data_IF_708237047516
#
_entry.id   IF_708237047516
#
_cell.length_a   1.000
_cell.length_b   1.000
_cell.length_c   1.000
_cell.angle_alpha   90.00
_cell.angle_beta   90.00
_cell.angle_gamma   90.00
#
_symmetry.space_group_name_H-M   'P 1'
#
loop_
_entity.id
_entity.type
_entity.pdbx_description
1 polymer ?
#
# COMPACT_ATOMS: atom_id res chain seq x y z
N UNK A 1 8.20 -54.77 48.28
CA UNK A 1 7.37 -53.99 47.52
C UNK A 1 7.79 -52.44 47.31
N UNK A 2 8.25 -52.74 45.88
CA UNK A 2 9.57 -51.69 45.60
C UNK A 2 8.23 -50.44 45.34
N UNK A 3 8.25 -49.15 45.96
CA UNK A 3 8.07 -47.79 45.37
C UNK A 3 8.97 -46.92 44.88
N UNK A 4 8.41 -46.11 43.78
CA UNK A 4 9.91 -45.77 42.55
C UNK A 4 9.83 -44.26 43.21
N UNK A 5 11.15 -44.33 42.30
CA UNK A 5 11.78 -42.89 42.50
C UNK A 5 11.20 -41.69 41.83
N UNK A 6 11.28 -40.55 42.07
CA UNK A 6 10.68 -39.30 41.22
C UNK A 6 12.06 -38.00 41.57
N UNK A 7 12.72 -38.14 40.90
CA UNK A 7 14.02 -37.26 40.89
C UNK A 7 13.11 -36.10 40.43
N UNK A 8 13.02 -34.26 40.64
CA UNK A 8 13.04 -33.44 39.64
C UNK A 8 14.18 -32.77 39.59
N UNK A 9 14.63 -32.77 38.45
CA UNK A 9 15.81 -31.66 37.98
C UNK A 9 15.30 -30.38 38.13
N UNK A 10 15.97 -29.23 38.59
CA UNK A 10 16.84 -28.31 38.08
C UNK A 10 15.43 -27.38 36.99
N UNK A 11 15.10 -26.31 37.81
CA UNK A 11 14.44 -25.12 37.07
C UNK A 11 16.07 -24.01 36.53
N UNK A 12 16.53 -24.21 35.31
CA UNK A 12 17.52 -23.44 34.35
C UNK A 12 16.43 -21.94 34.77
N UNK A 13 16.99 -20.75 35.50
CA UNK A 13 16.16 -19.91 35.05
C UNK A 13 16.34 -19.00 33.64
N UNK A 14 15.45 -18.93 32.60
CA UNK A 14 15.63 -18.49 31.76
C UNK A 14 15.11 -17.03 31.36
N UNK A 15 15.53 -16.30 31.29
CA UNK A 15 14.98 -14.84 31.11
C UNK A 15 15.72 -14.17 30.19
N UNK A 16 16.48 -14.78 29.02
CA UNK A 16 17.43 -14.49 28.23
C UNK A 16 17.17 -14.60 26.99
N UNK A 17 16.03 -15.92 26.75
CA UNK A 17 15.90 -16.03 25.58
C UNK A 17 13.79 -15.67 25.29
N UNK A 18 13.32 -15.02 25.69
CA UNK A 18 12.13 -13.97 25.44
C UNK A 18 12.31 -12.06 24.91
N UNK A 19 13.59 -12.29 25.23
CA UNK A 19 13.87 -10.85 24.40
C UNK A 19 13.75 -10.68 23.26
N UNK A 20 14.33 -11.79 22.36
CA UNK A 20 14.68 -12.17 20.71
C UNK A 20 13.45 -12.33 20.01
N UNK A 21 12.17 -12.81 20.94
CA UNK A 21 11.05 -12.80 19.71
C UNK A 21 9.54 -11.87 19.85
N UNK A 22 10.24 -10.75 20.38
CA UNK A 22 9.22 -9.27 20.38
C UNK A 22 9.37 -8.51 19.92
N UNK A 23 9.71 -8.22 18.69
CA UNK A 23 9.81 -7.57 17.39
C UNK A 23 9.25 -7.72 16.29
N UNK A 24 7.93 -8.68 16.13
CA UNK A 24 7.41 -8.58 14.94
C UNK A 24 5.77 -8.61 15.53
N UNK A 25 5.37 -7.80 16.04
CA UNK A 25 3.42 -7.45 16.35
C UNK A 25 3.91 -6.05 15.31
N UNK A 26 3.48 -6.55 13.81
CA UNK A 26 1.90 -5.97 13.64
C UNK A 26 1.92 -6.56 11.64
N UNK A 27 1.91 -7.52 11.77
CA UNK A 27 1.30 -7.64 10.29
C UNK A 27 -0.08 -7.66 10.07
N UNK A 28 -0.67 -6.22 10.24
CA UNK A 28 -1.89 -5.84 9.90
C UNK A 28 -1.36 -6.34 8.64
N UNK A 29 -2.97 -7.66 8.26
CA UNK A 29 -2.82 -7.82 7.08
C UNK A 29 -3.40 -7.30 5.38
N UNK A 30 -2.54 -6.03 5.28
CA UNK A 30 -3.11 -4.86 4.62
C UNK A 30 -2.94 -5.45 3.21
N UNK A 31 -4.12 -5.39 2.43
CA UNK A 31 -4.51 -6.19 0.87
C UNK A 31 -3.08 -6.08 -0.06
N UNK A 32 -2.48 -7.27 -0.50
CA UNK A 32 -1.24 -6.57 -1.65
C UNK A 32 -2.11 -5.45 -2.32
N UNK A 33 -0.58 -5.23 -3.02
CA UNK A 33 -1.06 -4.06 -3.62
C UNK A 33 -1.69 -5.37 -5.11
N UNK A 34 -2.75 -4.25 -5.85
CA UNK A 34 -3.25 -4.83 -6.97
C UNK A 34 -2.25 -5.44 -8.13
N UNK A 35 -1.34 -4.85 -8.48
CA UNK A 35 -0.11 -5.14 -9.18
C UNK A 35 0.52 -6.52 -8.88
N UNK A 36 0.52 -6.98 -7.40
CA UNK A 36 1.30 -7.98 -6.90
C UNK A 36 0.04 -9.12 -7.32
N UNK A 37 -1.21 -8.61 -6.49
CA UNK A 37 -2.43 -9.90 -6.98
C UNK A 37 -2.36 -10.51 -8.09
N UNK A 38 -2.15 -9.16 -9.35
CA UNK A 38 -2.44 -9.84 -10.64
C UNK A 38 -1.77 -10.44 -10.95
N UNK A 39 0.04 -10.48 -10.67
CA UNK A 39 1.50 -11.08 -11.00
C UNK A 39 1.46 -12.31 -10.26
N UNK A 40 0.83 -12.50 -9.28
CA UNK A 40 1.08 -13.85 -8.81
C UNK A 40 0.34 -15.04 -9.16
N UNK A 41 -0.60 -15.01 -10.01
CA UNK A 41 -0.96 -16.30 -11.45
C UNK A 41 0.28 -16.85 -11.86
N UNK A 42 1.15 -15.58 -12.53
CA UNK A 42 2.53 -15.58 -13.22
C UNK A 42 3.10 -15.34 -12.89
N UNK A 43 3.72 -15.76 -11.25
CA UNK A 43 4.96 -16.05 -10.89
C UNK A 43 5.03 -17.33 -10.30
N UNK A 44 4.23 -17.76 -9.70
CA UNK A 44 4.13 -19.65 -10.30
C UNK A 44 4.75 -19.99 -11.26
N UNK A 45 4.76 -20.14 -12.81
CA UNK A 45 5.31 -20.12 -13.80
C UNK A 45 6.61 -19.79 -13.94
N UNK A 46 7.26 -18.96 -13.22
CA UNK A 46 8.96 -18.41 -13.12
C UNK A 46 9.96 -19.46 -12.63
N UNK A 47 10.66 -19.18 -13.24
CA UNK A 47 11.64 -20.26 -12.66
C UNK A 47 12.00 -19.96 -11.55
N UNK A 48 12.76 -21.05 -10.50
CA UNK A 48 12.84 -21.04 -9.09
C UNK A 48 13.34 -19.92 -8.37
N UNK A 49 14.41 -19.20 -9.00
CA UNK A 49 14.78 -18.06 -8.46
C UNK A 49 13.68 -17.18 -9.06
N UNK A 50 12.98 -16.94 -9.74
CA UNK A 50 12.23 -16.05 -9.71
C UNK A 50 10.67 -15.96 -9.11
N UNK A 51 10.68 -17.01 -8.76
CA UNK A 51 9.10 -17.36 -7.42
C UNK A 51 10.14 -16.41 -6.18
N UNK A 52 10.81 -16.90 -5.93
CA UNK A 52 11.56 -16.21 -4.61
C UNK A 52 11.63 -14.88 -5.25
N UNK A 53 12.50 -14.14 -5.62
CA UNK A 53 12.22 -13.26 -6.52
C UNK A 53 11.17 -12.08 -6.33
N UNK A 54 9.97 -12.59 -6.99
CA UNK A 54 8.71 -11.85 -7.01
C UNK A 54 8.35 -11.93 -5.21
N UNK A 55 8.38 -13.22 -4.90
CA UNK A 55 8.18 -12.97 -3.20
C UNK A 55 8.49 -12.61 -2.02
N UNK A 56 9.72 -12.04 -2.66
CA UNK A 56 11.02 -11.44 -1.70
C UNK A 56 10.13 -9.51 -2.20
N UNK A 57 9.68 -8.93 -3.66
CA UNK A 57 9.34 -8.26 -4.13
C UNK A 57 7.96 -8.03 -3.24
N UNK A 58 7.16 -8.77 -3.20
CA UNK A 58 5.52 -8.93 -2.41
C UNK A 58 5.84 -8.86 -1.29
N UNK A 59 6.82 -8.82 -0.57
CA UNK A 59 7.02 -9.31 1.00
C UNK A 59 7.36 -7.79 1.73
N UNK A 60 8.39 -7.04 1.07
CA UNK A 60 8.85 -5.99 1.01
C UNK A 60 8.24 -4.45 0.51
N UNK A 61 6.61 -4.56 0.69
CA UNK A 61 5.72 -3.69 0.55
C UNK A 61 5.80 -2.35 0.90
N UNK A 62 6.02 -2.16 1.76
CA UNK A 62 6.79 -1.04 2.49
C UNK A 62 7.58 0.10 1.73
N UNK A 63 8.38 -0.31 0.53
CA UNK A 63 8.69 0.32 -0.07
C UNK A 63 7.47 1.15 -0.94
N UNK A 64 8.49 2.52 -1.36
CA UNK A 64 7.67 2.84 -2.51
C UNK A 64 7.28 2.61 -3.92
N UNK A 65 5.95 2.12 -4.01
CA UNK A 65 5.42 1.31 -5.27
C UNK A 65 6.33 2.13 -6.70
N UNK A 66 6.63 3.07 -6.58
CA UNK A 66 7.31 3.62 -8.00
C UNK A 66 8.43 2.61 -7.93
N UNK A 67 9.38 2.25 -6.66
CA UNK A 67 10.01 1.22 -6.78
C UNK A 67 9.43 -0.58 -6.54
N UNK A 68 8.25 -0.24 -6.31
CA UNK A 68 8.22 -1.69 -5.92
C UNK A 68 7.42 -1.90 -7.59
N UNK A 69 7.18 -1.37 -8.90
CA UNK A 69 7.05 -1.44 -10.16
C UNK A 69 8.34 -1.38 -11.25
N UNK A 70 9.29 -0.47 -10.66
CA UNK A 70 10.70 -1.38 -11.36
C UNK A 70 11.01 -2.67 -11.09
N UNK A 71 11.03 -3.29 -9.84
CA UNK A 71 11.27 -4.15 -9.54
C UNK A 71 10.54 -5.38 -10.04
N UNK A 72 9.20 -5.43 -10.24
CA UNK A 72 8.31 -6.06 -10.63
C UNK A 72 8.66 -6.01 -12.47
N UNK A 73 9.01 -4.49 -12.87
CA UNK A 73 9.02 -4.95 -14.45
C UNK A 73 11.18 -5.71 -14.75
N UNK A 74 11.81 -5.60 -13.98
CA UNK A 74 13.03 -6.28 -13.86
C UNK A 74 12.81 -7.44 -13.61
N UNK A 75 11.91 -7.62 -12.24
CA UNK A 75 11.66 -9.75 -12.60
C UNK A 75 10.87 -9.96 -13.88
N UNK A 76 10.24 -9.15 -14.28
CA UNK A 76 9.38 -10.02 -15.35
C UNK A 76 10.32 -9.70 -16.82
N UNK A 77 11.11 -9.29 -16.70
CA UNK A 77 12.58 -9.27 -17.95
C UNK A 77 13.17 -9.90 -17.82
N UNK A 78 14.04 -10.30 -16.26
CA UNK A 78 14.77 -11.63 -16.32
C UNK A 78 14.08 -12.62 -16.44
N UNK A 79 13.01 -13.28 -16.54
CA UNK A 79 12.22 -14.39 -16.69
C UNK A 79 12.10 -14.53 -18.33
N UNK A 80 11.76 -13.55 -19.12
CA UNK A 80 11.77 -13.59 -20.48
C UNK A 80 10.51 -12.79 -21.04
N UNK A 81 10.57 -12.77 -22.27
CA UNK A 81 9.64 -11.94 -23.16
C UNK A 81 8.27 -12.57 -23.34
N UNK A 82 7.79 -13.87 -22.37
CA UNK A 82 6.21 -13.74 -22.08
C UNK A 82 6.11 -13.07 -20.89
N UNK A 83 6.89 -13.38 -20.25
CA UNK A 83 6.82 -12.31 -18.56
C UNK A 83 6.62 -11.03 -19.17
N UNK A 84 7.57 -10.01 -19.56
CA UNK A 84 7.18 -9.02 -19.86
C UNK A 84 6.18 -8.70 -20.49
N UNK A 85 5.68 -9.07 -21.79
CA UNK A 85 4.45 -9.06 -22.15
C UNK A 85 3.26 -9.25 -21.30
N UNK A 86 3.10 -9.93 -20.29
CA UNK A 86 2.14 -10.31 -19.42
C UNK A 86 2.08 -9.09 -18.67
N UNK A 87 3.69 -8.59 -18.02
CA UNK A 87 4.09 -7.36 -16.82
C UNK A 87 2.99 -6.27 -17.42
N UNK A 88 3.48 -6.07 -19.00
CA UNK A 88 3.05 -4.60 -19.28
C UNK A 88 1.39 -4.82 -19.75
N UNK A 89 0.93 -5.71 -20.27
CA UNK A 89 -0.73 -5.99 -20.16
C UNK A 89 -1.59 -5.68 -18.84
N UNK A 90 -1.11 -6.29 -18.09
CA UNK A 90 -1.12 -5.57 -16.62
C UNK A 90 -1.09 -4.99 -15.86
N UNK A 91 0.68 -3.91 -16.19
CA UNK A 91 0.49 -2.71 -15.94
C UNK A 91 -0.93 -2.00 -16.58
N UNK A 92 -1.04 -1.71 -18.05
CA UNK A 92 -1.90 -1.16 -18.73
C UNK A 92 -3.60 -1.26 -17.89
N UNK A 93 -3.70 -2.06 -17.94
CA UNK A 93 -5.31 -2.72 -17.14
C UNK A 93 -5.39 -1.82 -15.78
N UNK A 94 -4.22 -2.27 -14.89
CA UNK A 94 -4.27 -1.58 -13.67
C UNK A 94 -4.21 0.14 -13.56
N UNK A 95 -3.39 0.56 -14.47
CA UNK A 95 -3.32 2.14 -14.32
C UNK A 95 -4.44 2.66 -14.84
N UNK A 96 -5.70 2.01 -15.77
CA UNK A 96 -7.24 2.42 -16.43
C UNK A 96 -7.77 2.25 -15.04
N UNK A 97 -7.53 0.98 -14.59
CA UNK A 97 -8.64 1.02 -13.18
C UNK A 97 -8.18 2.02 -12.18
N UNK A 98 -6.82 2.47 -11.97
CA UNK A 98 -6.42 3.13 -10.54
C UNK A 98 -7.25 4.80 -11.73
N UNK A 99 -6.81 5.07 -12.49
CA UNK A 99 -7.77 5.87 -13.35
C UNK A 99 -9.40 6.27 -13.07
N UNK A 100 -10.00 5.61 -13.22
CA UNK A 100 -11.08 5.37 -13.48
C UNK A 100 -11.44 5.74 -11.98
N UNK A 101 -10.91 4.42 -10.99
CA UNK A 101 -11.71 4.72 -9.97
C UNK A 101 -11.05 6.19 -9.28
N UNK A 102 -9.93 7.02 -9.06
CA UNK A 102 -9.49 7.83 -9.02
C UNK A 102 -11.01 9.40 -9.74
N UNK A 103 -10.88 8.94 -10.69
CA UNK A 103 -11.99 10.09 -11.83
C UNK A 103 -13.73 9.87 -11.07
N UNK A 104 -13.93 8.11 -10.57
CA UNK A 104 -15.16 8.64 -9.98
C UNK A 104 -15.47 8.96 -8.37
N UNK A 105 -14.24 8.94 -7.43
CA UNK A 105 -13.55 9.59 -5.93
C UNK A 105 -13.97 11.19 -6.29
N UNK A 106 -12.90 11.76 -7.66
CA UNK A 106 -12.97 12.96 -7.87
C UNK A 106 -14.61 13.82 -8.10
N UNK A 107 -15.56 12.92 -9.02
CA UNK A 107 -16.81 13.16 -9.00
C UNK A 107 -17.42 13.30 -8.32
N UNK A 108 -17.37 12.38 -6.90
CA UNK A 108 -17.85 12.22 -5.67
C UNK A 108 -17.74 13.08 -4.73
N UNK A 109 -16.35 13.59 -4.75
CA UNK A 109 -16.11 14.98 -4.62
C UNK A 109 -16.00 15.90 -4.68
N UNK A 110 -16.42 16.30 -5.92
CA UNK A 110 -17.13 17.42 -6.07
C UNK A 110 -18.45 17.89 -6.21
N UNK A 111 -19.25 16.76 -5.54
CA UNK A 111 -20.49 17.04 -4.90
C UNK A 111 -20.83 17.50 -3.28
N UNK A 112 -19.08 18.05 -2.76
CA UNK A 112 -19.28 18.43 -1.42
C UNK A 112 -19.61 19.35 -1.09
N UNK A 113 -19.82 20.52 -0.16
CA UNK A 113 -18.93 21.52 0.25
C UNK A 113 -17.89 21.96 0.35
N UNK A 114 -17.79 23.28 -0.25
CA UNK A 114 -16.05 23.79 -0.75
C UNK A 114 -15.35 23.42 0.65
N UNK A 115 -15.77 23.64 1.82
CA UNK A 115 -14.82 23.74 2.65
C UNK A 115 -14.07 21.55 2.82
N UNK A 116 -15.16 20.73 2.39
CA UNK A 116 -15.01 19.46 2.93
C UNK A 116 -14.39 19.55 1.61
N UNK A 117 -14.25 20.12 1.18
CA UNK A 117 -12.97 19.47 -0.70
C UNK A 117 -11.93 20.30 -0.04
N UNK A 118 -11.69 21.50 0.24
CA UNK A 118 -10.63 21.86 0.53
C UNK A 118 -9.50 20.98 1.78
N UNK A 119 -10.54 20.60 2.91
CA UNK A 119 -9.70 19.56 3.59
C UNK A 119 -9.44 17.94 3.25
N UNK A 120 -10.22 18.03 2.09
CA UNK A 120 -9.54 16.39 1.84
C UNK A 120 -8.65 17.18 0.90
N UNK A 121 -8.35 17.95 0.12
CA UNK A 121 -6.99 18.11 -0.78
C UNK A 121 -5.69 18.33 0.46
N UNK A 122 -6.01 19.18 1.57
CA UNK A 122 -4.86 19.23 2.29
C UNK A 122 -5.07 17.69 2.18
N UNK A 123 -5.36 17.29 3.03
CA UNK A 123 -4.64 16.01 3.55
C UNK A 123 -4.24 15.00 2.83
N UNK A 124 -4.52 15.12 1.18
CA UNK A 124 -3.96 14.09 -0.36
C UNK A 124 -2.90 14.62 -0.07
N UNK A 125 -2.83 16.35 -0.97
CA UNK A 125 -1.36 17.38 -0.22
C UNK A 125 -0.27 16.69 0.38
N UNK A 126 -0.66 16.96 2.26
CA UNK A 126 0.15 16.40 3.10
C UNK A 126 0.62 14.58 2.76
N UNK A 127 -0.18 13.95 2.53
CA UNK A 127 0.35 12.56 2.25
C UNK A 127 1.44 12.01 1.36
N UNK A 128 1.62 13.23 0.70
CA UNK A 128 3.17 13.52 -0.34
C UNK A 128 3.99 14.03 0.30
N UNK A 129 4.30 14.58 1.04
CA UNK A 129 5.27 15.54 1.33
C UNK A 129 5.83 13.93 2.32
N UNK A 130 7.19 13.65 1.91
CA UNK A 130 7.99 12.75 2.75
C UNK A 130 8.28 12.89 3.90
N UNK A 131 8.36 14.02 4.27
CA UNK A 131 8.81 14.54 5.62
C UNK A 131 7.92 14.40 6.94
N UNK A 132 6.78 14.45 6.33
CA UNK A 132 5.05 13.84 7.27
C UNK A 132 5.36 12.47 8.41
N UNK A 133 4.66 12.67 9.07
CA UNK A 133 4.89 11.69 9.69
C UNK A 133 2.74 11.40 9.63
N UNK A 134 2.91 10.22 9.98
CA UNK A 134 1.50 9.53 10.18
C UNK A 134 0.58 10.00 11.65
N UNK A 135 1.42 10.26 12.85
CA UNK A 135 0.95 10.92 13.72
C UNK A 135 0.48 12.44 13.35
N UNK A 136 1.43 13.17 12.88
CA UNK A 136 0.69 14.44 12.26
C UNK A 136 -0.38 14.38 11.17
N UNK A 137 0.07 13.35 10.29
CA UNK A 137 -1.53 13.47 9.92
C UNK A 137 -2.95 13.08 10.32
N UNK A 138 -2.45 12.54 11.47
CA UNK A 138 -4.22 11.82 12.55
C UNK A 138 -4.52 13.44 12.85
N UNK A 139 -3.29 13.81 13.70
CA UNK A 139 -3.49 15.22 13.76
C UNK A 139 -4.44 16.21 13.24
N UNK A 140 -3.69 16.29 12.14
CA UNK A 140 -4.77 17.32 11.30
C UNK A 140 -5.94 16.81 10.37
N UNK A 141 -5.84 15.86 10.44
CA UNK A 141 -7.60 15.20 9.91
C UNK A 141 -8.56 15.37 11.27
N UNK A 142 -8.35 15.20 12.71
CA UNK A 142 -8.75 15.63 13.55
C UNK A 142 -9.50 17.01 13.91
N UNK A 143 -8.07 17.97 13.35
CA UNK A 143 -8.39 19.32 13.42
C UNK A 143 -9.64 20.06 12.74
N UNK A 144 -9.02 19.32 11.02
CA UNK A 144 -10.13 19.82 10.18
C UNK A 144 -11.45 19.26 10.82
N UNK A 145 -11.65 17.92 10.79
CA UNK A 145 -12.86 17.69 11.41
C UNK A 145 -13.43 18.16 12.33
N UNK A 146 -13.09 18.84 13.02
CA UNK A 146 -13.51 20.52 14.20
C UNK A 146 -14.27 21.28 13.13
N UNK A 147 -13.83 21.67 11.97
CA UNK A 147 -13.87 23.00 11.28
C UNK A 147 -15.15 22.62 10.20
N UNK A 148 -15.69 21.22 10.20
CA UNK A 148 -16.10 20.59 8.85
C UNK A 148 -18.11 20.54 10.17
N UNK A 149 -18.72 20.74 9.34
CA UNK A 149 -20.13 20.68 9.95
C UNK A 149 -20.19 19.20 10.10
N UNK A 150 -21.20 18.58 11.55
CA UNK A 150 -21.67 17.43 11.86
C UNK A 150 -22.04 16.60 10.70
N UNK A 151 -22.90 17.32 9.93
CA UNK A 151 -23.10 16.17 9.08
C UNK A 151 -22.48 15.92 7.62
N UNK A 152 -21.69 16.39 7.88
CA UNK A 152 -20.31 16.02 6.67
C UNK A 152 -19.29 15.19 7.10
N UNK A 153 -19.04 15.15 8.44
CA UNK A 153 -18.09 14.33 8.84
C UNK A 153 -17.74 12.87 8.57
N UNK A 154 -18.67 12.49 8.19
CA UNK A 154 -18.64 11.02 8.13
C UNK A 154 -18.44 10.57 6.49
N UNK A 155 -18.92 11.85 5.77
CA UNK A 155 -18.67 11.30 4.35
C UNK A 155 -17.53 12.11 4.04
N UNK A 156 -16.62 12.86 4.60
CA UNK A 156 -15.37 13.22 5.01
C UNK A 156 -14.07 12.15 5.14
N UNK A 157 -14.38 11.32 6.25
CA UNK A 157 -13.67 10.20 6.69
C UNK A 157 -13.80 9.09 5.36
N UNK A 158 -15.30 8.86 4.71
CA UNK A 158 -15.14 7.89 3.50
C UNK A 158 -14.81 7.95 2.80
N UNK A 159 -14.61 9.47 2.40
CA UNK A 159 -13.53 10.04 0.65
C UNK A 159 -11.92 10.28 1.29
N UNK A 160 -11.80 10.11 2.81
CA UNK A 160 -10.56 9.61 2.79
C UNK A 160 -10.07 8.20 3.07
N UNK A 161 -10.57 8.11 3.46
CA UNK A 161 -10.39 6.48 3.18
C UNK A 161 -10.22 5.54 2.08
N UNK A 162 -11.11 5.97 1.26
CA UNK A 162 -11.11 5.76 -0.05
C UNK A 162 -10.33 6.21 -0.61
N UNK A 163 -9.62 7.50 -0.55
CA UNK A 163 -8.84 8.18 -1.19
C UNK A 163 -7.20 7.39 -0.72
N UNK A 164 -6.86 6.79 0.05
CA UNK A 164 -5.88 6.04 1.06
C UNK A 164 -6.13 4.50 0.58
N UNK A 165 -7.43 3.98 0.48
CA UNK A 165 -7.21 2.51 -0.33
C UNK A 165 -6.44 2.55 -2.09
N UNK A 166 -7.03 3.53 -2.50
CA UNK A 166 -6.15 3.97 -4.08
C UNK A 166 -4.69 4.03 -4.20
N UNK A 167 -4.24 4.95 -3.05
CA UNK A 167 -2.72 5.55 -2.72
C UNK A 167 -2.05 3.54 -2.44
N UNK A 168 -2.58 3.03 -1.68
CA UNK A 168 -2.14 1.70 -0.97
C UNK A 168 -2.10 0.80 -2.16
N UNK A 169 -3.52 0.31 -2.91
CA UNK A 169 -3.71 -0.58 -4.17
C UNK A 169 -2.82 0.25 -5.07
N UNK A 170 -2.82 1.08 -5.52
CA UNK A 170 -2.25 1.71 -7.19
C UNK A 170 -1.14 2.42 -6.88
N UNK A 171 -0.49 2.94 -5.76
CA UNK A 171 -0.10 4.24 -5.59
C UNK A 171 -0.98 5.98 -6.09
N UNK A 172 -0.95 6.90 -6.84
CA UNK A 172 -1.99 7.55 -7.18
C UNK A 172 -2.30 7.82 -6.09
N UNK A 173 -2.42 9.60 -6.03
CA UNK A 173 -3.03 10.27 -5.96
C UNK A 173 -4.38 10.94 -5.92
N UNK A 174 -5.07 11.72 -5.14
CA UNK A 174 -6.65 11.64 -5.97
C UNK A 174 -5.94 13.35 -6.31
N UNK A 175 -5.26 14.33 -6.02
CA UNK A 175 -5.22 15.85 -5.90
C UNK A 175 -3.64 15.31 -6.45
N UNK A 176 -2.84 15.73 -7.17
CA UNK A 176 -1.34 16.48 -7.75
C UNK A 176 -1.34 17.06 -6.54
N UNK A 177 0.02 17.10 -5.65
CA UNK A 177 0.68 18.22 -5.41
C UNK A 177 1.71 18.94 -6.37
N UNK A 178 1.71 20.23 -6.08
CA UNK A 178 2.44 20.66 -7.28
C UNK A 178 3.96 20.42 -7.24
N UNK A 179 4.44 19.99 -5.81
CA UNK A 179 5.68 19.01 -5.43
C UNK A 179 5.78 17.76 -5.80
N UNK A 180 4.79 17.31 -5.71
CA UNK A 180 4.85 15.74 -6.80
C UNK A 180 5.88 15.52 -7.90
N UNK A 181 6.93 14.67 -7.79
CA UNK A 181 7.55 14.06 -9.15
C UNK A 181 6.21 13.35 -9.92
N UNK A 182 6.41 13.65 -11.14
CA UNK A 182 5.42 13.64 -12.29
C UNK A 182 5.54 11.84 -12.45
N UNK A 183 5.07 10.76 -12.23
CA UNK A 183 4.80 9.79 -12.61
C UNK A 183 5.21 9.65 -14.36
N UNK A 184 6.19 9.23 -14.65
CA UNK A 184 6.58 9.24 -16.05
C UNK A 184 4.95 8.25 -16.35
N UNK A 185 4.51 8.47 -17.08
CA UNK A 185 2.86 8.08 -17.95
C UNK A 185 3.64 6.87 -19.14
N UNK A 186 2.86 5.88 -18.52
CA UNK A 186 3.26 4.69 -18.95
C UNK A 186 2.43 4.42 -20.30
N UNK A 187 1.55 5.60 -20.65
CA UNK A 187 0.66 5.41 -21.74
C UNK A 187 1.32 7.60 -22.36
N UNK A 188 1.12 7.52 -23.66
CA UNK A 188 1.12 8.63 -24.41
C UNK A 188 -0.28 9.12 -24.25
N UNK A 189 -0.53 10.27 -24.79
CA UNK A 189 -1.61 11.00 -24.51
C UNK A 189 -2.66 10.97 -25.43
N UNK A 190 -2.59 9.77 -26.10
CA UNK A 190 -3.19 9.39 -27.16
C UNK A 190 -4.51 7.80 -26.82
N UNK A 191 -3.89 7.68 -25.38
CA UNK A 191 -4.77 6.91 -25.00
C UNK A 191 -5.54 6.29 -24.26
N UNK A 192 -6.03 7.72 -23.72
CA UNK A 192 -7.01 8.73 -22.63
C UNK A 192 -7.89 8.82 -23.42
#
# INVERSE_FOLDING_TARGET
MILFSGQLPYLVPIPLLLFILSNFSDSINTPKRRIIRLLTPLSKKASSNGQQLFQNIANDEMQDIDNIYMKLSDWAKNEGSNFMKTFEEIMKKTEKEAYEKREELGMEIDQLPPLVIDAIQVVDIFRQDPTKSNHEEKKMINDLKKTIEPLFVNRYQIMLDRAQKLQDEYGIHLFRSPFAKRRKRYFNNDEL
#
